data_IF_353488617179
#
_entry.id   IF_353488617179
#
_cell.length_a   1.000
_cell.length_b   1.000
_cell.length_c   1.000
_cell.angle_alpha   90.00
_cell.angle_beta   90.00
_cell.angle_gamma   90.00
#
_symmetry.space_group_name_H-M   'P 1'
#
loop_
_entity.id
_entity.type
_entity.pdbx_description
1 polymer ?
#
# COMPACT_ATOMS: atom_id res chain seq x y z
N UNK A 1 -0.17 9.36 -5.98
CA UNK A 1 0.04 9.04 -4.76
C UNK A 1 2.12 8.52 -5.61
N UNK A 2 2.86 9.26 -4.66
CA UNK A 2 4.12 8.57 -5.05
C UNK A 2 4.39 7.03 -4.40
N UNK A 3 4.90 6.55 -5.46
CA UNK A 3 5.47 4.67 -4.93
C UNK A 3 6.76 4.51 -5.79
N UNK A 4 7.16 3.20 -5.31
CA UNK A 4 7.96 2.79 -6.14
C UNK A 4 7.14 1.68 -6.41
N UNK A 5 7.76 0.68 -7.53
CA UNK A 5 7.45 -0.37 -8.36
C UNK A 5 8.66 -0.62 -9.10
N UNK A 6 9.28 -2.00 -8.85
CA UNK A 6 10.21 -2.81 -9.09
C UNK A 6 9.98 -4.16 -8.85
N UNK A 7 10.99 -4.69 -9.92
CA UNK A 7 10.59 -5.99 -10.41
C UNK A 7 9.45 -6.60 -11.29
N UNK A 8 9.33 -7.86 -10.89
CA UNK A 8 8.12 -8.85 -12.44
C UNK A 8 7.80 -9.64 -11.38
N UNK A 9 6.73 -10.35 -11.84
CA UNK A 9 5.51 -11.25 -10.88
C UNK A 9 4.75 -10.89 -9.90
N UNK A 10 4.21 -11.89 -8.98
CA UNK A 10 3.02 -11.66 -8.23
C UNK A 10 3.86 -10.28 -7.49
N UNK A 11 2.57 -9.79 -7.18
CA UNK A 11 2.72 -8.32 -6.69
C UNK A 11 2.99 -8.54 -4.91
N UNK A 12 3.87 -7.78 -4.31
CA UNK A 12 4.17 -7.30 -2.71
C UNK A 12 3.70 -6.34 -2.74
N UNK A 13 2.69 -5.74 -1.50
CA UNK A 13 2.54 -4.34 -1.38
C UNK A 13 2.81 -4.20 -0.22
N UNK A 14 3.72 -3.76 0.40
CA UNK A 14 4.04 -2.85 1.32
C UNK A 14 3.34 -1.31 1.77
N UNK A 15 2.41 -1.51 3.13
CA UNK A 15 1.83 -0.75 3.43
C UNK A 15 2.25 0.16 4.86
N UNK A 16 2.70 1.31 4.56
CA UNK A 16 2.92 2.14 5.72
C UNK A 16 1.87 2.52 6.99
N UNK A 17 2.35 2.85 7.79
CA UNK A 17 1.58 3.60 9.01
C UNK A 17 1.49 5.70 9.05
N UNK A 18 0.68 5.82 10.36
CA UNK A 18 0.85 7.43 10.70
C UNK A 18 1.50 7.30 11.64
N UNK A 19 2.27 8.14 11.24
CA UNK A 19 3.03 9.41 10.76
C UNK A 19 4.34 8.56 10.06
N UNK A 20 4.18 8.39 8.83
CA UNK A 20 5.37 7.26 8.26
C UNK A 20 5.33 7.80 6.63
N UNK A 21 6.01 6.83 5.96
CA UNK A 21 6.28 6.99 4.54
C UNK A 21 7.20 5.33 4.31
N UNK A 22 7.08 5.62 2.99
CA UNK A 22 7.96 3.99 2.00
C UNK A 22 9.04 3.96 2.69
N UNK A 23 9.79 5.03 3.34
CA UNK A 23 11.31 5.24 3.77
C UNK A 23 11.31 3.63 4.84
N UNK A 24 10.24 3.46 5.51
CA UNK A 24 10.08 2.68 6.44
C UNK A 24 10.50 1.08 5.96
N UNK A 25 10.19 1.18 4.83
CA UNK A 25 10.14 -0.25 3.91
C UNK A 25 11.97 -0.27 3.11
N UNK A 26 12.73 0.72 3.32
CA UNK A 26 14.01 0.66 2.39
C UNK A 26 14.69 -0.35 2.66
N UNK A 27 15.23 -0.99 4.00
CA UNK A 27 15.84 -2.01 4.16
C UNK A 27 15.47 -3.71 3.56
N UNK A 28 13.94 -3.83 3.72
CA UNK A 28 13.38 -4.78 3.60
C UNK A 28 12.85 -5.14 2.02
N UNK A 29 11.89 -4.55 1.56
CA UNK A 29 11.34 -4.45 0.35
C UNK A 29 12.49 -4.95 -1.36
N UNK A 30 13.79 -4.24 -1.18
CA UNK A 30 14.49 -4.85 -1.88
C UNK A 30 14.78 -6.29 -2.53
N UNK A 31 14.83 -6.81 -0.78
CA UNK A 31 15.53 -8.40 -0.91
C UNK A 31 14.41 -8.96 -1.69
N UNK A 32 13.35 -8.69 -2.16
CA UNK A 32 11.69 -9.43 -2.84
C UNK A 32 12.13 -8.96 -4.62
N UNK A 33 12.83 -7.73 -4.96
CA UNK A 33 12.66 -7.30 -6.47
C UNK A 33 13.36 -8.83 -7.31
N UNK A 34 13.95 -9.08 -7.20
CA UNK A 34 14.02 -10.45 -8.21
C UNK A 34 12.82 -11.46 -8.15
N UNK A 35 12.26 -11.76 -7.42
CA UNK A 35 11.14 -12.99 -7.63
C UNK A 35 9.82 -12.17 -7.26
N UNK A 36 9.58 -10.60 -6.95
CA UNK A 36 8.52 -10.42 -7.08
C UNK A 36 7.83 -8.98 -7.62
N UNK A 37 6.74 -8.61 -7.70
CA UNK A 37 6.67 -6.94 -8.70
C UNK A 37 6.29 -6.06 -7.17
N UNK A 38 7.32 -5.32 -6.71
CA UNK A 38 7.39 -4.90 -5.23
C UNK A 38 6.80 -3.30 -5.38
N UNK A 39 5.49 -3.25 -4.60
CA UNK A 39 5.09 -1.79 -4.56
C UNK A 39 5.18 -1.11 -3.40
N UNK A 40 5.61 0.19 -3.28
CA UNK A 40 5.87 0.45 -1.90
C UNK A 40 5.40 1.83 -2.19
N UNK A 41 4.03 2.33 -1.58
CA UNK A 41 3.75 3.40 -2.31
C UNK A 41 3.67 4.50 -0.99
N UNK A 42 3.58 5.81 -0.99
CA UNK A 42 3.14 6.83 -0.03
C UNK A 42 2.00 7.28 0.47
N UNK A 43 1.34 7.17 1.04
CA UNK A 43 -0.04 7.20 1.52
C UNK A 43 -0.02 8.77 0.93
N UNK A 44 -1.38 9.05 0.84
CA UNK A 44 -2.10 10.42 0.49
C UNK A 44 -1.49 11.34 1.51
N UNK A 45 -1.08 12.28 1.42
CA UNK A 45 -0.23 13.85 2.53
C UNK A 45 0.85 12.88 3.06
N UNK A 46 1.59 11.65 2.95
CA UNK A 46 3.00 11.54 3.61
C UNK A 46 3.69 11.20 2.66
N UNK A 47 4.68 11.49 3.07
CA UNK A 47 5.96 10.97 2.52
C UNK A 47 5.66 12.06 0.77
N UNK A 48 6.53 12.01 -0.54
CA UNK A 48 6.16 12.47 -1.45
C UNK A 48 4.84 12.04 -2.30
N UNK A 49 3.68 11.70 -1.59
CA UNK A 49 2.58 11.46 -1.89
C UNK A 49 2.03 13.46 -2.08
N UNK A 50 1.22 13.79 -2.91
CA UNK A 50 0.41 14.76 -3.13
C UNK A 50 -0.29 15.42 -1.72
N UNK A 51 -0.04 16.60 -1.31
CA UNK A 51 -0.92 16.93 0.18
C UNK A 51 -1.88 17.50 -0.57
N UNK A 52 -3.15 17.27 0.43
CA UNK A 52 -4.82 17.99 -0.04
C UNK A 52 -4.86 19.15 0.66
N UNK A 53 -5.13 20.63 -0.31
CA UNK A 53 -5.52 21.71 -0.18
C UNK A 53 -6.05 21.31 1.68
N UNK A 54 -5.80 22.33 2.45
CA UNK A 54 -6.00 22.46 3.72
C UNK A 54 -5.94 21.45 4.50
N UNK A 55 -5.58 21.85 6.05
CA UNK A 55 -4.90 21.15 7.53
C UNK A 55 -6.30 20.21 7.43
N UNK A 56 -7.85 20.92 7.55
CA UNK A 56 -8.37 19.99 7.84
C UNK A 56 -9.31 19.21 6.50
N UNK A 57 -8.84 19.16 5.64
CA UNK A 57 -9.13 18.18 4.69
C UNK A 57 -10.05 17.04 4.86
N UNK A 58 -11.32 17.24 4.31
CA UNK A 58 -12.34 16.07 4.77
C UNK A 58 -11.48 14.27 4.21
N UNK A 59 -10.93 14.39 3.46
CA UNK A 59 -10.56 12.97 2.85
C UNK A 59 -9.12 12.63 3.42
N UNK A 60 -8.53 13.11 4.71
CA UNK A 60 -7.67 12.76 5.59
C UNK A 60 -8.20 12.27 6.59
N UNK A 61 -8.87 11.08 6.41
CA UNK A 61 -9.50 9.97 7.43
C UNK A 61 -9.28 8.89 6.52
N UNK A 62 -9.37 7.60 7.40
CA UNK A 62 -9.53 6.18 7.12
C UNK A 62 -10.07 6.24 5.95
N UNK A 63 -11.11 6.72 5.42
CA UNK A 63 -11.93 6.02 4.88
C UNK A 63 -11.25 6.71 2.92
N UNK A 64 -11.16 7.93 3.20
CA UNK A 64 -10.09 8.62 1.78
C UNK A 64 -8.77 7.95 1.88
N UNK A 65 -8.28 8.23 2.67
CA UNK A 65 -6.97 7.08 2.56
C UNK A 65 -7.29 5.40 1.78
N UNK A 66 -8.34 4.66 2.06
CA UNK A 66 -8.75 3.65 1.58
C UNK A 66 -9.29 4.45 0.13
N UNK A 67 -9.70 5.01 -0.23
CA UNK A 67 -10.11 5.46 -1.53
C UNK A 67 -9.22 5.72 -2.16
N UNK A 68 -8.48 6.33 -2.05
CA UNK A 68 -7.21 6.99 -2.50
C UNK A 68 -5.88 5.52 -2.93
N UNK A 69 -6.23 4.68 -2.00
CA UNK A 69 -5.06 3.13 -1.98
C UNK A 69 -5.90 2.49 -3.23
N UNK A 70 -7.22 2.79 -3.12
CA UNK A 70 -8.10 1.74 -3.95
C UNK A 70 -7.89 2.51 -5.81
N UNK A 71 -8.12 3.72 -5.80
CA UNK A 71 -8.15 4.37 -7.14
C UNK A 71 -6.20 3.65 -7.81
N UNK A 72 -5.38 3.62 -6.65
CA UNK A 72 -3.77 3.62 -7.35
C UNK A 72 -3.54 2.28 -7.35
N UNK A 73 -4.23 1.53 -6.85
CA UNK A 73 -3.84 0.17 -7.22
C UNK A 73 -4.34 -0.39 -8.37
N UNK A 74 -5.69 -0.09 -8.52
CA UNK A 74 -6.33 0.04 -9.98
C UNK A 74 -5.36 0.54 -11.02
N UNK A 75 -5.09 1.77 -10.82
CA UNK A 75 -4.44 2.71 -11.92
C UNK A 75 -3.13 1.67 -12.62
N UNK A 76 -2.33 0.78 -11.65
CA UNK A 76 -1.06 0.46 -11.77
C UNK A 76 -1.97 -0.98 -12.17
N UNK A 77 -2.71 -1.41 -12.15
CA UNK A 77 -3.59 -2.54 -12.65
C UNK A 77 -3.22 -4.10 -11.82
N UNK A 78 -2.90 -3.82 -10.64
CA UNK A 78 -2.91 -4.41 -9.19
C UNK A 78 -4.27 -5.07 -9.22
N UNK A 79 -4.12 -6.71 -8.81
CA UNK A 79 -5.40 -7.51 -10.03
C UNK A 79 -5.69 -8.82 -8.86
N UNK A 80 -4.52 -9.57 -8.51
CA UNK A 80 -4.40 -10.71 -8.53
C UNK A 80 -3.26 -11.17 -7.79
N UNK A 81 -3.22 -12.21 -7.08
CA UNK A 81 -1.94 -13.27 -6.42
C UNK A 81 -1.45 -11.66 -5.35
N UNK A 82 -2.01 -11.17 -4.91
CA UNK A 82 -1.77 -10.05 -3.71
C UNK A 82 -0.95 -10.50 -2.70
N UNK A 83 -0.10 -9.97 -2.26
CA UNK A 83 0.60 -10.17 -1.28
C UNK A 83 1.01 -9.04 -0.17
N UNK A 84 0.43 -8.88 1.05
CA UNK A 84 -0.09 -7.78 1.70
C UNK A 84 1.29 -7.58 2.72
N UNK A 85 2.48 -6.81 2.97
CA UNK A 85 3.02 -6.48 3.78
C UNK A 85 2.57 -5.26 4.67
N UNK A 86 2.06 -5.12 6.13
CA UNK A 86 1.26 -4.21 6.55
C UNK A 86 1.60 -3.20 8.37
N UNK A 87 1.72 -2.58 8.19
CA UNK A 87 1.97 -1.64 9.61
C UNK A 87 0.64 -0.25 10.18
N UNK A 88 0.71 -0.37 11.26
CA UNK A 88 0.00 0.41 12.22
C UNK A 88 -1.33 0.78 11.28
N UNK A 89 -1.73 1.96 10.61
CA UNK A 89 -2.56 2.48 9.59
C UNK A 89 -2.89 1.42 8.40
N UNK A 90 -1.65 1.15 7.64
CA UNK A 90 -1.36 0.25 6.69
C UNK A 90 -2.45 -1.27 7.23
N UNK A 91 -2.38 -1.70 7.88
CA UNK A 91 -2.58 -3.01 8.73
C UNK A 91 -4.17 -2.47 8.69
N UNK A 92 -4.67 -1.62 9.19
CA UNK A 92 -6.56 -1.28 8.57
C UNK A 92 -6.68 -1.36 7.03
N UNK A 93 -5.99 -0.34 6.97
CA UNK A 93 -5.73 -0.29 5.19
C UNK A 93 -6.11 -1.42 4.36
N UNK A 94 -4.76 -2.11 4.63
CA UNK A 94 -4.69 -3.75 4.04
C UNK A 94 -5.50 -4.91 4.40
N UNK A 95 -6.14 -4.83 5.51
CA UNK A 95 -6.87 -5.83 6.06
C UNK A 95 -8.20 -5.06 5.38
N UNK A 96 -8.64 -3.99 5.34
CA UNK A 96 -10.34 -3.44 4.79
C UNK A 96 -9.99 -3.88 2.94
N UNK A 97 -8.79 -4.31 2.34
CA UNK A 97 -8.98 -4.41 0.72
C UNK A 97 -8.62 -5.71 0.92
N UNK A 98 -7.97 -6.46 1.82
CA UNK A 98 -8.12 -7.94 1.48
C UNK A 98 -9.35 -8.62 1.55
N UNK A 99 -10.53 -8.20 2.46
CA UNK A 99 -12.21 -8.47 2.62
C UNK A 99 -12.74 -8.14 1.79
N UNK A 100 -12.70 -6.80 0.96
CA UNK A 100 -13.37 -6.38 0.10
C UNK A 100 -12.79 -6.79 -1.25
N UNK A 101 -11.81 -7.57 -1.40
CA UNK A 101 -11.08 -7.67 -2.38
C UNK A 101 -10.64 -9.32 -2.31
N UNK A 102 -11.36 -10.47 -1.58
CA UNK A 102 -11.02 -11.59 -1.50
C UNK A 102 -10.27 -12.32 -2.47
N UNK A 103 -10.73 -12.39 -3.92
CA UNK A 103 -10.59 -13.03 -5.14
C UNK A 103 -8.78 -12.44 -5.32
N UNK A 104 -8.45 -11.47 -5.09
CA UNK A 104 -7.39 -10.35 -5.34
C UNK A 104 -6.06 -11.14 -4.49
N UNK A 105 -6.29 -11.57 -3.10
CA UNK A 105 -5.64 -12.25 -2.04
C UNK A 105 -5.53 -13.85 -1.94
N UNK A 106 -6.45 -14.02 -2.87
CA UNK A 106 -6.92 -15.42 -2.81
C UNK A 106 -5.61 -16.44 -2.73
N UNK A 107 -4.61 -16.41 -3.16
CA UNK A 107 -3.14 -17.33 -3.34
C UNK A 107 -1.74 -16.33 -3.08
N UNK A 108 -2.41 -15.13 -2.35
CA UNK A 108 -1.00 -14.36 -1.80
C UNK A 108 -1.38 -14.53 -0.07
N UNK A 109 -0.37 -13.63 0.14
CA UNK A 109 -0.57 -13.79 1.86
C UNK A 109 -0.66 -11.85 2.46
N UNK A 110 -0.65 -12.32 3.64
CA UNK A 110 -1.07 -10.97 4.56
C UNK A 110 0.28 -11.36 5.64
N UNK A 111 0.97 -10.39 5.83
CA UNK A 111 2.10 -10.21 6.73
C UNK A 111 1.75 -8.97 7.49
N UNK A 112 1.51 -8.54 8.56
CA UNK A 112 1.12 -7.96 10.04
C UNK A 112 2.33 -7.64 10.86
N UNK A 113 2.74 -6.68 10.82
CA UNK A 113 4.46 -6.06 11.47
C UNK A 113 3.60 -4.59 12.25
N UNK A 114 3.70 -5.12 13.88
CA UNK A 114 3.62 -4.77 14.84
C UNK A 114 4.66 -3.22 15.42
#
# INVERSE_FOLDING_TARGET
MAYYDEGEGDPIIFLHGNPSSSYLWRNIAPNFFQSNRVIVPDLIGMGDSEKLDGVNNKDYNFSGHYKFLCEFLLSISIKKNIHLVIHDWGCGLGLKFARLNSNAIKSGTITLLD
#
